data_IF_972655656221
#
_entry.id   IF_972655656221
#
_cell.length_a   1.000
_cell.length_b   1.000
_cell.length_c   1.000
_cell.angle_alpha   90.00
_cell.angle_beta   90.00
_cell.angle_gamma   90.00
#
_symmetry.space_group_name_H-M   'P 1'
#
loop_
_entity.id
_entity.type
_entity.pdbx_description
1 polymer ?
#
# COMPACT_ATOMS: atom_id res chain seq x y z
N UNK A 1 -36.39 -21.26 47.69
CA UNK A 1 -36.65 -20.33 46.50
C UNK A 1 -34.90 -19.67 46.71
N UNK A 2 -34.29 -19.93 45.80
CA UNK A 2 -33.93 -19.58 44.64
C UNK A 2 -33.75 -17.69 44.67
N UNK A 3 -32.52 -17.39 44.13
CA UNK A 3 -32.28 -15.89 43.76
C UNK A 3 -31.90 -15.37 45.37
N UNK A 4 -30.85 -15.71 45.73
CA UNK A 4 -29.67 -13.86 45.08
C UNK A 4 -28.25 -15.15 45.61
N UNK A 5 -27.62 -16.12 45.14
CA UNK A 5 -26.57 -16.62 44.57
C UNK A 5 -25.86 -15.93 44.27
N UNK A 6 -24.84 -15.07 44.91
CA UNK A 6 -22.99 -14.86 44.94
C UNK A 6 -23.03 -14.88 43.41
N UNK A 7 -22.83 -13.59 43.13
CA UNK A 7 -21.58 -13.33 42.03
C UNK A 7 -21.72 -11.96 42.07
N UNK A 8 -21.00 -11.33 42.68
CA UNK A 8 -20.01 -10.10 43.06
C UNK A 8 -19.08 -10.64 42.19
N UNK A 9 -18.65 -10.75 40.97
CA UNK A 9 -17.25 -10.93 39.97
C UNK A 9 -17.92 -11.23 38.28
N UNK A 10 -17.32 -10.03 37.67
CA UNK A 10 -16.21 -10.14 36.68
C UNK A 10 -17.29 -10.45 35.28
N UNK A 11 -17.66 -9.81 34.47
CA UNK A 11 -17.02 -9.99 33.11
C UNK A 11 -18.06 -8.61 32.36
N UNK A 12 -17.52 -7.74 32.68
CA UNK A 12 -18.10 -6.55 31.58
C UNK A 12 -17.04 -7.31 30.49
N UNK A 13 -16.83 -7.81 29.73
CA UNK A 13 -16.11 -7.96 28.31
C UNK A 13 -16.58 -7.45 27.42
N UNK A 14 -16.32 -5.48 27.18
CA UNK A 14 -16.55 -4.99 26.17
C UNK A 14 -15.36 -5.11 25.11
N UNK A 15 -16.59 -6.26 24.41
CA UNK A 15 -15.22 -6.27 23.22
C UNK A 15 -14.81 -5.27 22.80
N UNK A 16 -13.34 -4.73 22.59
CA UNK A 16 -12.76 -3.57 21.94
C UNK A 16 -12.63 -4.21 20.77
N UNK A 17 -13.74 -3.76 19.83
CA UNK A 17 -12.70 -4.48 18.40
C UNK A 17 -11.85 -3.23 18.06
N UNK A 18 -10.53 -3.72 17.72
CA UNK A 18 -10.08 -2.84 17.35
C UNK A 18 -10.19 -2.58 15.99
N UNK A 19 -10.40 -1.65 15.74
CA UNK A 19 -10.44 -1.26 14.14
C UNK A 19 -9.12 -1.14 14.18
N UNK A 20 -9.16 -2.31 12.77
CA UNK A 20 -8.02 -1.78 11.88
C UNK A 20 -8.18 -0.91 10.99
N UNK A 21 -7.74 0.82 11.64
CA UNK A 21 -7.47 1.65 11.26
C UNK A 21 -6.71 1.36 9.56
N UNK A 22 -7.05 1.53 8.46
CA UNK A 22 -6.41 1.61 7.26
C UNK A 22 -5.32 2.87 7.26
N UNK A 23 -3.68 2.61 6.53
CA UNK A 23 -3.13 3.70 6.63
C UNK A 23 -3.62 4.53 5.34
N UNK A 24 -3.14 6.01 6.14
CA UNK A 24 -3.22 7.33 5.90
C UNK A 24 -2.55 7.29 4.57
N UNK A 25 -2.77 8.14 3.39
CA UNK A 25 -1.91 8.25 1.87
C UNK A 25 -0.72 9.18 2.72
N UNK A 26 -0.96 10.31 3.41
CA UNK A 26 0.28 10.67 3.93
C UNK A 26 1.26 10.00 4.88
N UNK A 27 0.74 9.32 5.84
CA UNK A 27 2.10 8.16 6.31
C UNK A 27 2.29 7.36 5.42
N UNK A 28 1.67 6.71 4.21
CA UNK A 28 2.23 5.79 3.25
C UNK A 28 3.11 6.84 2.96
N UNK A 29 3.04 7.84 2.36
CA UNK A 29 4.37 8.88 1.83
C UNK A 29 5.43 8.79 2.42
N UNK A 30 5.41 9.00 3.90
CA UNK A 30 6.47 9.04 4.89
C UNK A 30 7.16 7.86 4.51
N UNK A 31 6.51 6.32 4.91
CA UNK A 31 7.22 5.10 4.77
C UNK A 31 7.42 4.81 3.33
N UNK A 32 7.18 5.63 2.50
CA UNK A 32 7.36 4.93 1.09
C UNK A 32 8.66 4.70 0.65
N UNK A 33 9.74 5.46 0.68
CA UNK A 33 11.26 5.36 0.44
C UNK A 33 11.77 4.33 1.39
N UNK A 34 11.57 4.07 2.77
CA UNK A 34 11.63 3.63 3.62
C UNK A 34 12.05 1.61 2.81
N UNK A 35 10.72 1.69 3.17
CA UNK A 35 10.01 0.10 2.28
C UNK A 35 10.86 0.09 1.36
N UNK A 36 10.72 1.30 -0.08
CA UNK A 36 11.59 1.02 -1.22
C UNK A 36 13.20 0.36 -0.66
N UNK A 37 13.94 1.15 0.28
CA UNK A 37 15.20 0.71 0.37
C UNK A 37 15.61 -0.42 0.77
N UNK A 38 14.39 -1.16 1.98
CA UNK A 38 14.56 -1.87 2.39
C UNK A 38 14.11 -3.31 1.42
N UNK A 39 14.05 -2.95 -0.13
CA UNK A 39 13.45 -3.80 -0.48
C UNK A 39 12.18 -4.54 -0.33
N UNK A 40 11.00 -4.10 0.54
CA UNK A 40 9.91 -4.52 0.74
C UNK A 40 8.87 -4.61 -0.41
N UNK A 41 9.03 -3.45 -1.06
CA UNK A 41 8.27 -2.80 -2.05
C UNK A 41 9.14 -2.26 -3.51
N UNK A 42 8.59 -2.61 -4.25
CA UNK A 42 8.78 -2.00 -5.98
C UNK A 42 8.12 -1.59 -6.95
N UNK A 43 8.63 -1.46 -7.66
CA UNK A 43 8.23 -0.28 -8.77
C UNK A 43 7.70 -1.68 -10.23
N UNK A 44 6.28 -1.33 -10.80
CA UNK A 44 6.10 -2.37 -11.90
C UNK A 44 5.84 -1.81 -12.56
N UNK A 45 6.27 -2.02 -14.67
CA UNK A 45 6.32 -1.35 -15.57
C UNK A 45 4.40 -0.68 -15.75
N UNK A 46 3.33 -1.44 -14.93
CA UNK A 46 2.07 -0.45 -15.10
C UNK A 46 2.14 0.88 -13.99
N UNK A 47 2.91 1.34 -13.35
CA UNK A 47 3.02 2.16 -12.71
C UNK A 47 2.31 2.26 -11.76
N UNK A 48 2.11 0.91 -10.76
CA UNK A 48 2.10 0.64 -9.36
C UNK A 48 3.18 0.00 -8.82
N UNK A 49 3.21 0.00 -7.48
CA UNK A 49 3.73 -0.26 -6.29
C UNK A 49 3.39 -1.82 -6.12
N UNK A 50 4.02 -2.94 -6.13
CA UNK A 50 3.60 -4.59 -5.39
C UNK A 50 4.93 -4.56 -4.09
N UNK A 51 4.54 -5.33 -3.55
CA UNK A 51 5.54 -5.88 -2.31
C UNK A 51 6.07 -7.13 -2.73
N UNK A 52 7.66 -6.97 -2.71
CA UNK A 52 8.58 -8.12 -2.95
C UNK A 52 8.85 -8.69 -1.42
N UNK A 53 8.69 -8.51 -0.70
CA UNK A 53 8.76 -9.16 0.81
C UNK A 53 7.41 -8.42 2.01
N UNK A 54 7.04 -9.20 1.87
CA UNK A 54 5.70 -9.15 2.87
C UNK A 54 6.09 -9.02 4.35
N UNK A 55 6.90 -8.35 4.95
CA UNK A 55 7.30 -7.98 5.91
C UNK A 55 6.41 -6.66 6.24
N UNK A 56 7.11 -5.99 7.54
CA UNK A 56 6.54 -4.61 8.43
C UNK A 56 5.34 -3.85 7.63
N UNK A 57 5.30 -2.81 7.11
CA UNK A 57 4.27 -2.36 6.83
C UNK A 57 4.29 -2.19 5.19
N UNK A 58 4.46 -3.29 4.47
CA UNK A 58 4.90 -3.01 3.02
C UNK A 58 3.58 -2.96 2.76
N UNK A 59 3.07 -3.97 2.62
CA UNK A 59 1.08 -3.93 1.69
C UNK A 59 0.25 -2.81 2.38
N UNK A 60 0.46 -2.47 3.58
CA UNK A 60 -0.18 -1.22 3.63
C UNK A 60 0.21 -0.07 3.00
N UNK A 61 1.11 0.61 2.94
CA UNK A 61 1.59 1.67 1.83
C UNK A 61 1.79 0.73 0.58
N UNK A 62 2.00 -0.50 -0.59
CA UNK A 62 1.34 -0.61 -1.27
C UNK A 62 -0.09 -0.05 -1.53
N UNK A 63 -1.00 -0.56 -0.60
CA UNK A 63 -2.91 -0.27 -0.81
C UNK A 63 -2.86 1.44 -0.98
N UNK A 64 -2.30 1.89 0.00
CA UNK A 64 -2.39 3.35 0.53
C UNK A 64 -1.76 4.26 -1.15
N UNK A 65 -1.03 4.42 -1.49
CA UNK A 65 -0.04 4.63 -2.53
C UNK A 65 -1.07 4.33 -3.83
N UNK A 66 -1.09 3.20 -4.09
CA UNK A 66 -2.07 2.70 -5.49
C UNK A 66 -3.29 2.95 -5.48
N UNK A 67 -3.63 3.10 -4.33
CA UNK A 67 -5.18 4.00 -3.91
C UNK A 67 -5.08 5.44 -4.96
N UNK A 68 -4.26 6.15 -4.09
CA UNK A 68 -3.59 7.75 -4.83
C UNK A 68 -3.41 7.74 -5.70
N UNK A 69 -2.61 6.84 -6.75
CA UNK A 69 -2.33 6.68 -7.75
C UNK A 69 -3.45 6.23 -9.17
N UNK A 70 -4.27 5.41 -8.55
CA UNK A 70 -5.38 4.85 -9.82
C UNK A 70 -6.54 6.22 -9.60
N UNK A 71 -6.99 7.15 -8.48
CA UNK A 71 -7.26 8.02 -8.84
C UNK A 71 -6.47 9.75 -9.27
N UNK A 72 -5.29 9.77 -9.11
CA UNK A 72 -4.52 10.45 -10.05
C UNK A 72 -4.49 10.28 -11.12
N UNK A 73 -4.35 9.10 -11.87
CA UNK A 73 -3.92 8.55 -13.03
C UNK A 73 -5.52 8.37 -13.83
N UNK A 74 -6.36 8.11 -13.24
CA UNK A 74 -7.49 8.52 -13.84
C UNK A 74 -8.09 9.88 -14.02
N UNK A 75 -7.60 10.83 -12.94
CA UNK A 75 -7.91 12.07 -13.79
C UNK A 75 -7.03 12.60 -14.61
N UNK A 76 -5.57 12.28 -14.69
CA UNK A 76 -5.17 12.78 -15.76
C UNK A 76 -5.42 12.05 -17.43
N UNK A 77 -6.00 10.94 -17.03
CA UNK A 77 -6.44 10.16 -18.11
C UNK A 77 -8.05 10.86 -18.94
N UNK A 78 -9.04 11.48 -18.01
CA UNK A 78 -10.15 11.93 -18.13
C UNK A 78 -9.63 13.45 -19.24
N UNK A 79 -8.68 14.13 -17.40
CA UNK A 79 -8.17 15.69 -18.65
C UNK A 79 -8.06 15.74 -20.06
N UNK A 80 -6.63 14.90 -20.22
CA UNK A 80 -6.30 14.41 -21.67
C UNK A 80 -6.71 13.36 -22.72
N UNK A 81 -8.07 12.99 -22.12
CA UNK A 81 -8.96 11.91 -23.22
C UNK A 81 -7.86 10.66 -23.70
N UNK A 82 -7.34 10.01 -22.77
CA UNK A 82 -6.47 9.23 -23.50
C UNK A 82 -6.91 8.08 -22.50
N UNK A 83 -6.65 6.88 -23.43
CA UNK A 83 -6.55 5.54 -22.17
C UNK A 83 -6.10 6.14 -20.52
N UNK A 84 -6.58 5.17 -19.52
CA UNK A 84 -5.63 5.37 -18.04
C UNK A 84 -4.36 4.65 -18.30
N UNK A 85 -4.52 3.16 -19.46
CA UNK A 85 -3.44 1.92 -19.31
C UNK A 85 -2.09 3.21 -20.31
N UNK A 86 -2.64 4.15 -21.05
CA UNK A 86 -1.02 5.01 -21.48
C UNK A 86 -0.51 6.03 -20.30
N UNK A 87 -1.56 6.42 -19.44
CA UNK A 87 -1.00 7.01 -18.52
C UNK A 87 -0.10 6.22 -17.13
N UNK A 88 -1.02 4.85 -16.83
CA UNK A 88 -0.12 4.13 -16.33
C UNK A 88 1.31 3.59 -16.57
N UNK A 89 1.77 3.12 -17.85
CA UNK A 89 2.82 2.78 -18.81
C UNK A 89 3.65 4.26 -18.51
N UNK A 90 2.98 5.56 -18.96
CA UNK A 90 4.01 6.50 -19.13
C UNK A 90 5.20 6.28 -17.26
N UNK A 91 3.94 6.17 -16.47
CA UNK A 91 4.33 5.93 -15.03
C UNK A 91 5.31 5.40 -14.53
N UNK A 92 4.91 4.19 -14.96
CA UNK A 92 5.62 2.65 -14.61
C UNK A 92 7.20 3.70 -15.61
N UNK A 93 7.02 3.55 -16.64
CA UNK A 93 8.48 3.82 -17.41
C UNK A 93 9.43 4.70 -16.72
N UNK A 94 8.43 6.03 -16.56
CA UNK A 94 8.96 7.08 -15.17
C UNK A 94 10.04 6.81 -14.00
N UNK A 95 8.89 5.70 -13.31
CA UNK A 95 9.24 5.22 -12.20
C UNK A 95 10.24 4.25 -12.16
N UNK A 96 10.29 3.50 -12.95
CA UNK A 96 11.92 2.46 -13.05
C UNK A 96 12.40 3.12 -13.55
N UNK A 97 12.90 4.13 -14.41
CA UNK A 97 13.87 4.70 -14.64
C UNK A 97 14.20 5.50 -13.68
N UNK A 98 13.80 6.74 -12.93
CA UNK A 98 13.51 7.28 -11.44
C UNK A 98 14.02 6.40 -10.46
N UNK A 99 14.00 5.05 -10.33
CA UNK A 99 14.11 4.18 -9.10
C UNK A 99 15.95 4.43 -8.77
N UNK A 100 16.37 4.74 -7.85
CA UNK A 100 17.31 4.48 -7.22
C UNK A 100 18.27 3.16 -7.63
N UNK A 101 19.43 3.19 -7.93
CA UNK A 101 20.10 1.79 -7.40
C UNK A 101 19.88 1.24 -6.03
N UNK A 102 19.50 -0.47 -5.97
CA UNK A 102 20.07 -0.85 -4.71
C UNK A 102 18.54 -0.93 -4.44
N UNK A 103 17.72 -0.46 -4.84
CA UNK A 103 15.84 -0.78 -5.19
C UNK A 103 15.28 -1.68 -6.28
N UNK A 104 14.39 -1.87 -6.14
CA UNK A 104 13.63 -3.35 -6.62
C UNK A 104 12.65 -2.76 -8.00
N UNK A 105 12.61 -3.33 -9.34
CA UNK A 105 11.59 -2.91 -10.17
C UNK A 105 11.08 -4.42 -10.68
N UNK A 106 10.00 -4.08 -11.17
CA UNK A 106 9.58 -5.67 -12.16
C UNK A 106 9.93 -5.18 -13.44
N UNK A 107 11.41 -6.48 -14.25
CA UNK A 107 11.12 -6.23 -15.61
C UNK A 107 10.87 -7.66 -15.82
N UNK A 108 10.14 -7.84 -17.07
CA UNK A 108 9.76 -9.68 -17.79
C UNK A 108 9.14 -9.78 -16.98
N UNK A 109 8.38 -9.51 -15.81
CA UNK A 109 7.73 -10.61 -14.89
C UNK A 109 8.33 -10.70 -13.61
N UNK A 110 9.68 -10.44 -13.46
CA UNK A 110 10.64 -10.94 -12.02
C UNK A 110 11.30 -9.53 -11.52
N UNK A 111 11.30 -9.65 -9.73
CA UNK A 111 12.30 -8.54 -9.86
C UNK A 111 12.90 -8.25 -9.90
N UNK A 112 13.75 -7.33 -10.04
CA UNK A 112 15.44 -6.83 -10.66
C UNK A 112 15.93 -5.69 -9.92
N UNK A 113 16.47 -6.03 -9.15
CA UNK A 113 17.59 -4.84 -7.93
C UNK A 113 18.06 -4.01 -8.72
N UNK A 114 18.01 -2.90 -9.04
CA UNK A 114 18.72 -1.79 -10.10
C UNK A 114 20.10 -1.19 -9.17
#
# INVERSE_FOLDING_TARGET
MKRLIQMFALVLAFGISASVLAMGLDEAKQKLDSVKQQGLVGETPTGYLEVVRAEGQAKEVVEAINSARRDEYKRIAEKHNIPVTQVETVAGKKAIEKTPSGQYVQMGGKWVKK
#
